data_IF_164101627993
#
_entry.id   IF_164101627993
#
_cell.length_a   1.000
_cell.length_b   1.000
_cell.length_c   1.000
_cell.angle_alpha   90.00
_cell.angle_beta   90.00
_cell.angle_gamma   90.00
#
_symmetry.space_group_name_H-M   'P 1'
#
loop_
_entity.id
_entity.type
_entity.pdbx_description
1 polymer ?
#
# COMPACT_ATOMS: atom_id res chain seq x y z
N UNK A 1 -13.57 -18.07 8.51
CA UNK A 1 -13.70 -18.37 9.99
C UNK A 1 -13.21 -17.40 10.73
N UNK A 2 -13.67 -17.41 12.41
CA UNK A 2 -13.41 -16.19 13.17
C UNK A 2 -13.14 -16.76 14.50
N UNK A 3 -11.96 -17.15 15.47
CA UNK A 3 -12.19 -17.84 17.03
C UNK A 3 -10.87 -16.46 17.39
N UNK A 4 -11.47 -16.31 18.89
CA UNK A 4 -10.94 -15.44 19.59
C UNK A 4 -10.97 -15.66 21.01
N UNK A 5 -10.04 -15.56 21.54
CA UNK A 5 -10.13 -16.34 23.16
C UNK A 5 -9.06 -14.81 23.92
N UNK A 6 -9.85 -14.57 25.42
CA UNK A 6 -8.82 -13.61 26.16
C UNK A 6 -8.45 -14.86 27.40
N UNK A 7 -7.65 -14.29 27.98
CA UNK A 7 -6.99 -15.30 29.02
C UNK A 7 -6.50 -14.43 30.07
N UNK A 8 -6.90 -14.22 31.06
CA UNK A 8 -6.49 -13.20 32.20
C UNK A 8 -5.43 -13.88 32.95
N UNK A 9 -4.30 -13.67 32.59
CA UNK A 9 -3.22 -14.03 33.14
C UNK A 9 -2.88 -13.60 34.60
N UNK A 10 -3.14 -12.31 34.91
CA UNK A 10 -2.99 -12.08 36.54
C UNK A 10 -4.57 -10.85 36.35
N UNK A 11 -4.80 -10.76 37.66
CA UNK A 11 -5.96 -10.24 37.89
C UNK A 11 -6.24 -8.70 36.99
N UNK A 12 -4.50 -8.17 36.87
CA UNK A 12 -4.28 -7.03 36.41
C UNK A 12 -3.78 -7.04 34.64
N UNK A 13 -4.07 -8.31 34.07
CA UNK A 13 -2.92 -8.15 33.01
C UNK A 13 -3.90 -9.27 32.03
N UNK A 14 -4.55 -9.14 31.03
CA UNK A 14 -5.52 -9.87 30.33
C UNK A 14 -4.67 -10.09 28.94
N UNK A 15 -4.41 -11.04 28.02
CA UNK A 15 -3.76 -10.96 27.03
C UNK A 15 -4.96 -11.87 26.43
N UNK A 16 -5.35 -11.11 24.78
CA UNK A 16 -6.32 -11.38 24.18
C UNK A 16 -5.51 -12.47 22.22
N UNK A 17 -5.99 -13.35 22.19
CA UNK A 17 -5.38 -13.80 21.13
C UNK A 17 -6.81 -13.96 19.97
N UNK A 18 -6.89 -13.75 18.64
CA UNK A 18 -7.64 -13.79 17.78
C UNK A 18 -7.39 -14.55 16.33
N UNK A 19 -8.20 -15.13 15.49
CA UNK A 19 -7.64 -15.25 14.62
C UNK A 19 -8.69 -15.47 13.07
N UNK A 20 -8.89 -14.53 12.38
CA UNK A 20 -9.45 -15.14 11.15
C UNK A 20 -8.66 -15.31 9.74
N UNK A 21 -9.70 -16.49 9.24
CA UNK A 21 -9.69 -17.08 8.48
C UNK A 21 -10.69 -16.60 6.99
N UNK A 22 -10.47 -16.27 6.21
CA UNK A 22 -11.31 -15.69 4.96
C UNK A 22 -11.08 -16.33 3.69
N UNK A 23 -12.05 -16.99 2.57
CA UNK A 23 -11.99 -17.83 1.74
C UNK A 23 -12.54 -16.72 0.42
N UNK A 24 -11.96 -16.21 -0.62
CA UNK A 24 -12.72 -15.42 -1.94
C UNK A 24 -12.42 -16.97 -2.89
N UNK A 25 -13.62 -17.03 -2.93
CA UNK A 25 -13.81 -18.31 -3.77
C UNK A 25 -13.36 -17.77 -5.15
N UNK A 26 -14.27 -16.46 -5.63
CA UNK A 26 -14.47 -16.39 -7.18
C UNK A 26 -13.20 -15.88 -7.31
N UNK A 27 -12.32 -15.85 -6.57
CA UNK A 27 -10.87 -15.38 -6.75
C UNK A 27 -9.47 -16.45 -6.58
N UNK A 28 -9.91 -17.70 -5.77
CA UNK A 28 -8.82 -18.61 -5.72
C UNK A 28 -7.93 -17.82 -4.33
N UNK A 29 -8.28 -16.84 -4.01
CA UNK A 29 -7.64 -16.69 -2.66
C UNK A 29 -8.09 -16.72 -1.23
N UNK A 30 -7.01 -16.99 -0.50
CA UNK A 30 -7.37 -17.24 0.86
C UNK A 30 -5.85 -16.23 2.07
N UNK A 31 -6.51 -16.27 2.78
CA UNK A 31 -5.79 -15.33 3.89
C UNK A 31 -6.01 -15.30 5.37
N UNK A 32 -5.10 -16.22 6.49
CA UNK A 32 -5.58 -15.98 7.64
C UNK A 32 -5.03 -14.69 8.31
N UNK A 33 -5.32 -14.01 8.96
CA UNK A 33 -5.37 -12.67 9.70
C UNK A 33 -5.04 -12.82 11.53
N UNK A 34 -3.94 -12.84 12.04
CA UNK A 34 -3.59 -13.23 13.52
C UNK A 34 -4.18 -12.09 14.27
N UNK A 35 -4.33 -11.67 15.01
CA UNK A 35 -3.98 -10.11 16.16
C UNK A 35 -3.48 -10.74 17.61
N UNK A 36 -2.94 -10.34 18.26
CA UNK A 36 -2.57 -10.86 19.56
C UNK A 36 -2.48 -9.06 20.50
N UNK A 37 -3.07 -8.81 21.77
CA UNK A 37 -3.39 -7.63 22.26
C UNK A 37 -3.15 -8.39 23.77
N UNK A 38 -2.34 -7.28 24.44
CA UNK A 38 -2.04 -7.03 26.00
C UNK A 38 -2.87 -5.39 26.58
N UNK A 39 -3.60 -5.83 27.65
CA UNK A 39 -3.74 -4.77 29.09
C UNK A 39 -3.42 -5.46 29.77
N UNK A 40 -2.60 -4.20 30.59
CA UNK A 40 -1.63 -4.41 32.03
C UNK A 40 -2.25 -3.50 32.80
N UNK A 41 -2.90 -3.16 34.00
CA UNK A 41 -2.77 -2.32 34.55
C UNK A 41 -1.75 -2.19 35.85
N UNK A 42 -0.39 -1.45 35.66
CA UNK A 42 -0.05 -0.75 36.12
C UNK A 42 -0.29 -1.06 37.67
N UNK A 43 -1.28 0.45 38.14
CA UNK A 43 -1.82 0.56 39.53
C UNK A 43 -3.38 0.89 38.57
N UNK A 44 -3.98 1.29 40.02
CA UNK A 44 -5.50 1.21 39.15
C UNK A 44 -5.88 2.58 38.39
N UNK A 45 -4.73 3.20 38.46
CA UNK A 45 -5.04 4.89 37.58
C UNK A 45 -4.28 4.11 36.57
N UNK A 46 -3.39 3.42 35.83
CA UNK A 46 -2.47 3.56 34.93
C UNK A 46 -2.89 2.37 33.99
N UNK A 47 -3.13 1.83 33.18
CA UNK A 47 -3.56 0.75 32.18
C UNK A 47 -2.12 1.60 31.14
N UNK A 48 -1.58 -0.05 30.82
CA UNK A 48 -0.86 0.09 29.50
C UNK A 48 -1.92 -0.92 28.11
N UNK A 49 -1.23 -0.67 27.24
CA UNK A 49 -1.79 -1.66 26.19
C UNK A 49 -1.02 -1.78 25.22
N UNK A 50 -1.12 -3.07 24.32
CA UNK A 50 -0.27 -3.37 23.17
C UNK A 50 -0.83 -4.38 22.60
N UNK A 51 -0.92 -3.81 21.10
CA UNK A 51 -1.33 -4.79 20.54
C UNK A 51 -0.24 -4.95 18.86
N UNK A 52 -0.29 -6.18 18.42
CA UNK A 52 0.05 -6.44 17.31
C UNK A 52 -1.29 -7.59 16.52
N UNK A 53 -1.02 -7.07 15.34
CA UNK A 53 -1.84 -7.97 14.21
C UNK A 53 -2.21 -7.55 12.47
N UNK A 54 -1.97 -8.96 11.98
CA UNK A 54 -2.40 -8.71 10.55
C UNK A 54 -3.54 -8.20 9.82
N UNK A 55 -3.67 -7.54 8.87
CA UNK A 55 -4.99 -7.35 8.06
C UNK A 55 -4.46 -7.74 6.53
N UNK A 56 -5.83 -7.95 6.01
CA UNK A 56 -5.60 -7.65 4.26
C UNK A 56 -6.84 -7.29 3.41
N UNK A 57 -6.70 -6.55 2.61
CA UNK A 57 -7.76 -6.39 1.63
C UNK A 57 -7.79 -7.32 0.17
N UNK A 58 -8.45 -7.88 -0.22
CA UNK A 58 -8.55 -8.72 -1.21
C UNK A 58 -8.53 -7.73 -2.65
N UNK A 59 -8.17 -8.38 -3.73
CA UNK A 59 -8.47 -7.58 -4.79
C UNK A 59 -10.15 -7.36 -5.20
N UNK A 60 -10.44 -6.39 -5.91
CA UNK A 60 -11.77 -6.18 -6.40
C UNK A 60 -11.53 -6.88 -7.64
N UNK A 61 -13.06 -7.46 -7.98
CA UNK A 61 -13.43 -7.99 -9.53
C UNK A 61 -12.86 -6.86 -10.65
N UNK A 62 -13.04 -5.89 -10.37
CA UNK A 62 -12.35 -4.98 -11.47
C UNK A 62 -11.18 -4.67 -11.73
N UNK A 63 -10.48 -4.60 -10.46
CA UNK A 63 -8.83 -4.83 -10.90
C UNK A 63 -8.31 -6.25 -11.14
N UNK A 64 -8.67 -7.36 -11.36
CA UNK A 64 -8.41 -8.89 -11.28
C UNK A 64 -9.22 -9.10 -12.73
N UNK A 65 -10.17 -8.73 -13.15
CA UNK A 65 -10.69 -8.63 -14.44
C UNK A 65 -10.09 -7.99 -15.74
N UNK A 66 -8.97 -9.13 -16.85
CA UNK A 66 -9.27 -9.06 -17.79
C UNK A 66 -9.64 -7.59 -18.89
N UNK A 67 -9.27 -6.60 -19.29
CA UNK A 67 -10.03 -5.63 -20.49
C UNK A 67 -10.96 -6.50 -21.37
N UNK A 68 -12.09 -6.30 -21.28
CA UNK A 68 -12.37 -6.82 -22.86
C UNK A 68 -12.25 -5.88 -23.59
N UNK A 69 -11.58 -6.00 -24.88
CA UNK A 69 -10.95 -5.38 -26.38
C UNK A 69 -11.53 -3.96 -26.28
N UNK A 70 -10.98 -2.82 -25.93
CA UNK A 70 -11.55 -1.46 -26.16
C UNK A 70 -11.93 -0.83 -25.10
N UNK A 71 -12.04 -1.30 -23.72
CA UNK A 71 -13.28 -0.66 -22.96
C UNK A 71 -12.87 -0.01 -22.25
N UNK A 72 -11.04 0.54 -22.19
CA UNK A 72 -10.75 1.52 -21.34
C UNK A 72 -9.37 2.07 -21.87
N UNK A 73 -9.91 2.22 -23.20
CA UNK A 73 -8.31 3.01 -23.80
C UNK A 73 -8.67 4.52 -24.16
N UNK A 74 -7.93 5.20 -24.07
CA UNK A 74 -7.55 6.25 -24.32
C UNK A 74 -6.48 6.99 -24.82
N UNK A 75 -6.17 8.41 -25.43
CA UNK A 75 -5.24 8.73 -25.91
C UNK A 75 -4.29 9.24 -25.03
N UNK A 76 -2.73 9.08 -25.19
CA UNK A 76 -1.70 9.07 -24.55
C UNK A 76 -1.93 10.96 -24.68
N UNK A 77 -1.51 11.67 -23.66
CA UNK A 77 -1.45 13.14 -23.88
C UNK A 77 -0.05 13.55 -22.97
N UNK A 78 0.59 12.69 -22.49
CA UNK A 78 1.99 13.22 -21.33
C UNK A 78 2.49 12.02 -21.48
N UNK A 79 3.34 12.47 -20.82
CA UNK A 79 4.61 10.89 -20.88
C UNK A 79 5.94 11.27 -21.69
N UNK A 80 6.96 10.52 -20.99
CA UNK A 80 7.95 10.28 -21.89
C UNK A 80 8.43 8.98 -22.22
N UNK A 81 9.03 8.21 -23.14
CA UNK A 81 9.81 6.93 -23.03
C UNK A 81 11.21 7.09 -23.20
N UNK A 82 11.90 6.91 -21.86
CA UNK A 82 13.12 7.01 -21.41
C UNK A 82 14.10 6.41 -22.32
N UNK A 83 13.53 5.14 -23.03
CA UNK A 83 14.12 4.57 -24.13
C UNK A 83 14.26 5.25 -25.32
N UNK A 84 13.67 5.80 -25.63
CA UNK A 84 13.53 6.55 -26.74
C UNK A 84 13.91 7.40 -27.15
N UNK A 85 13.70 8.32 -25.81
CA UNK A 85 13.81 9.76 -25.64
C UNK A 85 12.58 10.62 -26.15
N UNK A 86 11.66 10.40 -26.88
CA UNK A 86 10.57 10.52 -27.33
C UNK A 86 8.93 10.63 -26.60
N UNK A 87 8.37 11.70 -26.20
CA UNK A 87 7.22 11.76 -25.85
C UNK A 87 6.18 11.03 -26.11
N UNK A 88 5.56 10.59 -25.26
CA UNK A 88 4.22 9.38 -25.72
C UNK A 88 3.03 9.98 -26.02
N UNK A 89 3.39 11.00 -26.89
CA UNK A 89 2.02 11.88 -27.04
C UNK A 89 1.81 10.91 -28.68
N UNK A 90 0.24 10.93 -28.62
CA UNK A 90 -0.81 10.04 -30.01
C UNK A 90 -0.34 9.11 -30.08
N UNK A 91 -0.14 8.25 -28.55
CA UNK A 91 -0.16 6.70 -28.81
C UNK A 91 -1.07 6.42 -27.83
N UNK A 92 -1.92 5.04 -27.80
CA UNK A 92 -3.11 4.67 -26.81
C UNK A 92 -2.53 4.21 -25.51
N UNK A 93 -3.36 4.67 -24.26
CA UNK A 93 -3.15 3.76 -23.68
C UNK A 93 -4.44 2.49 -22.76
N UNK A 94 -4.42 1.98 -22.71
CA UNK A 94 -5.42 0.81 -22.37
C UNK A 94 -5.08 0.13 -21.06
N UNK A 95 -5.96 0.48 -20.25
CA UNK A 95 -6.55 -0.18 -18.71
C UNK A 95 -7.10 -1.54 -18.98
N UNK A 96 -6.46 -2.35 -17.90
CA UNK A 96 -6.37 -3.75 -18.10
C UNK A 96 -6.63 -4.40 -16.38
N UNK A 97 -7.16 -5.00 -16.17
CA UNK A 97 -7.21 -5.40 -14.82
C UNK A 97 -6.28 -6.32 -14.88
N UNK A 98 -5.41 -6.68 -13.70
CA UNK A 98 -4.72 -8.24 -13.77
C UNK A 98 -5.19 -9.35 -12.92
N UNK A 99 -5.10 -10.33 -13.56
CA UNK A 99 -5.93 -11.54 -11.99
C UNK A 99 -4.58 -12.46 -11.56
N UNK A 100 -3.53 -11.98 -11.80
CA UNK A 100 -2.69 -12.87 -11.24
C UNK A 100 -2.16 -11.83 -9.90
N UNK A 101 -3.51 -10.51 -9.34
CA UNK A 101 -3.40 -10.02 -8.14
C UNK A 101 -3.56 -10.90 -7.20
N UNK A 102 -2.44 -10.70 -6.02
CA UNK A 102 -2.60 -10.85 -4.63
C UNK A 102 -3.34 -10.23 -3.88
N UNK A 103 -3.88 -10.23 -2.78
CA UNK A 103 -4.28 -9.51 -1.72
C UNK A 103 -3.35 -8.07 -1.59
N UNK A 104 -3.86 -7.18 -0.82
CA UNK A 104 -3.08 -6.00 0.01
C UNK A 104 -2.60 -6.60 1.57
N UNK A 105 -1.70 -6.22 1.91
CA UNK A 105 -1.43 -6.59 3.87
C UNK A 105 -0.95 -6.13 4.22
N UNK A 106 -1.83 -5.39 5.70
CA UNK A 106 -1.37 -4.72 6.54
C UNK A 106 -0.95 -5.35 7.83
N UNK A 107 0.52 -4.96 8.45
CA UNK A 107 1.05 -5.27 9.69
C UNK A 107 0.45 -3.66 10.40
N UNK A 108 0.10 -4.29 11.86
CA UNK A 108 -0.33 -3.01 12.58
C UNK A 108 -0.03 -3.25 13.67
N UNK A 109 0.77 -2.43 14.07
CA UNK A 109 1.79 -2.86 15.64
C UNK A 109 1.10 -1.43 16.40
N UNK A 110 0.53 -1.24 17.94
CA UNK A 110 0.13 -0.11 18.34
C UNK A 110 0.69 -0.18 20.35
N UNK A 111 1.08 0.78 20.67
CA UNK A 111 1.67 0.65 21.89
C UNK A 111 0.74 1.93 22.37
N UNK A 112 0.08 2.10 23.91
CA UNK A 112 -0.30 2.86 24.27
C UNK A 112 -0.63 2.88 25.65
N UNK A 113 -1.16 4.00 26.30
CA UNK A 113 -1.45 4.18 27.97
C UNK A 113 -2.56 4.58 27.90
N UNK A 114 -3.45 4.52 29.18
CA UNK A 114 -4.26 5.57 29.85
C UNK A 114 -3.68 5.60 31.47
N UNK A 115 -4.17 7.16 31.36
CA UNK A 115 -3.75 7.55 33.17
C UNK A 115 -5.07 8.47 33.77
N UNK A 116 -5.72 7.89 34.40
CA UNK A 116 -6.55 8.53 35.07
C UNK A 116 -6.79 8.61 36.62
N UNK A 117 -5.96 9.72 37.11
CA UNK A 117 -5.33 9.94 38.21
C UNK A 117 -6.52 10.48 39.10
N UNK A 118 -6.80 9.66 40.62
CA UNK A 118 -7.33 10.04 41.65
C UNK A 118 -7.13 10.82 42.59
N UNK A 119 -8.07 11.55 43.66
CA UNK A 119 -8.02 12.93 44.13
C UNK A 119 -7.55 13.89 43.94
N UNK A 120 -6.84 15.16 44.03
CA UNK A 120 -6.50 16.36 43.35
C UNK A 120 -6.71 16.50 41.62
N UNK A 121 -6.74 15.43 40.67
CA UNK A 121 -6.94 15.17 39.71
C UNK A 121 -7.99 14.43 39.12
N UNK A 122 -9.08 14.09 39.87
CA UNK A 122 -9.87 13.53 39.92
C UNK A 122 -10.94 14.10 38.70
N UNK A 123 -11.36 13.00 37.62
CA UNK A 123 -11.60 13.33 36.32
C UNK A 123 -10.92 13.79 35.36
N UNK A 124 -9.59 13.82 35.60
CA UNK A 124 -9.14 14.24 34.43
C UNK A 124 -8.15 12.74 33.73
N UNK A 125 -8.21 12.60 32.18
CA UNK A 125 -7.82 11.22 31.93
C UNK A 125 -6.93 11.81 30.46
N UNK A 126 -5.85 11.33 30.48
CA UNK A 126 -4.96 11.15 29.20
C UNK A 126 -4.71 10.13 28.77
N UNK A 127 -4.42 9.82 27.39
CA UNK A 127 -4.15 9.06 26.85
C UNK A 127 -2.94 9.42 25.83
N UNK A 128 -2.29 8.29 25.28
CA UNK A 128 -1.43 8.60 24.37
C UNK A 128 -1.17 6.97 23.42
N UNK A 129 -1.59 7.24 22.58
CA UNK A 129 -0.95 6.01 21.34
C UNK A 129 -0.37 6.09 20.41
N UNK A 130 0.42 5.03 20.29
CA UNK A 130 1.33 4.89 19.08
C UNK A 130 0.89 4.33 17.78
N UNK A 131 0.63 4.13 16.81
CA UNK A 131 0.47 3.02 16.09
C UNK A 131 1.59 3.22 14.68
N UNK A 132 1.84 1.92 14.46
CA UNK A 132 2.40 1.63 13.76
C UNK A 132 2.02 1.11 12.00
N UNK A 133 1.60 1.15 10.98
CA UNK A 133 1.13 0.50 9.68
C UNK A 133 2.12 0.26 8.90
N UNK A 134 2.53 -0.98 8.74
CA UNK A 134 3.17 -1.08 7.60
C UNK A 134 2.25 -2.08 6.18
N UNK A 135 2.13 -1.21 5.28
CA UNK A 135 1.86 -2.09 4.08
C UNK A 135 2.49 -2.35 2.92
N UNK A 136 2.32 -3.79 2.62
CA UNK A 136 2.53 -4.29 1.92
C UNK A 136 1.78 -4.85 0.52
N UNK A 137 2.42 -5.02 -1.12
CA UNK A 137 1.94 -5.71 -1.73
C UNK A 137 0.49 -4.45 -1.98
N UNK A 138 0.84 -3.38 -1.90
CA UNK A 138 -0.61 -2.56 -2.05
C UNK A 138 -0.62 -2.53 -3.51
N UNK A 139 -1.64 -2.42 -4.02
CA UNK A 139 -2.87 -2.73 -5.48
C UNK A 139 -2.86 -1.26 -5.78
N UNK A 140 -1.58 -0.74 -7.52
CA UNK A 140 -1.72 -0.14 -7.64
C UNK A 140 -1.61 0.09 -9.25
N UNK A 141 -2.75 0.64 -10.16
CA UNK A 141 -2.87 1.02 -11.71
C UNK A 141 -1.31 1.61 -11.92
N UNK A 142 -0.56 0.96 -12.49
CA UNK A 142 0.70 1.23 -13.06
C UNK A 142 0.37 2.57 -14.26
N UNK A 143 0.74 3.75 -14.61
CA UNK A 143 0.98 4.45 -15.50
C UNK A 143 1.73 4.35 -16.63
N UNK A 144 1.31 5.24 -17.59
CA UNK A 144 2.37 4.27 -18.84
C UNK A 144 3.91 5.38 -18.60
N UNK A 145 3.84 6.18 -17.74
CA UNK A 145 5.05 6.50 -17.69
C UNK A 145 5.88 5.10 -16.58
N UNK A 146 4.93 4.47 -15.56
CA UNK A 146 5.42 3.73 -14.91
C UNK A 146 5.64 2.09 -15.85
N UNK A 147 4.72 1.84 -16.76
CA UNK A 147 5.34 0.93 -17.36
C UNK A 147 6.75 1.35 -18.79
N UNK A 148 6.59 1.85 -18.89
CA UNK A 148 7.57 2.45 -19.81
C UNK A 148 9.39 2.82 -19.21
N UNK A 149 9.24 3.52 -18.27
CA UNK A 149 10.07 3.50 -17.13
C UNK A 149 10.87 2.00 -16.39
N UNK A 150 9.67 0.81 -16.04
CA UNK A 150 10.25 0.16 -15.88
C UNK A 150 11.11 -0.88 -16.96
N UNK A 151 10.44 -1.01 -18.18
CA UNK A 151 10.72 -1.32 -19.54
C UNK A 151 12.18 -0.86 -19.72
N UNK A 152 12.96 0.12 -19.79
CA UNK A 152 13.56 1.09 -19.55
C UNK A 152 14.55 0.71 -18.58
N UNK A 153 14.16 0.22 -17.39
CA UNK A 153 15.20 -0.12 -16.22
C UNK A 153 15.35 -1.35 -16.47
N UNK A 154 14.45 -2.57 -17.08
CA UNK A 154 14.81 -3.56 -17.39
C UNK A 154 15.91 -3.63 -18.27
N UNK A 155 16.14 -2.55 -19.27
CA UNK A 155 17.05 -2.53 -20.80
C UNK A 155 17.88 -2.35 -20.09
N UNK A 156 18.19 -1.32 -18.96
CA UNK A 156 19.50 -1.27 -18.54
C UNK A 156 20.24 -2.01 -18.05
N UNK A 157 19.75 -2.93 -17.03
CA UNK A 157 20.28 -3.93 -16.24
C UNK A 157 20.67 -5.25 -16.95
N UNK A 158 19.66 -5.32 -18.01
CA UNK A 158 19.98 -6.60 -19.21
C UNK A 158 21.61 -6.18 -19.94
N UNK A 159 21.52 -5.34 -20.01
CA UNK A 159 22.32 -4.52 -21.19
C UNK A 159 23.95 -4.13 -20.56
N UNK A 160 23.66 -4.10 -18.84
CA UNK A 160 24.53 -3.68 -18.19
C UNK A 160 25.11 -1.87 -18.51
N UNK A 161 24.31 -1.24 -19.04
CA UNK A 161 24.07 0.51 -19.16
C UNK A 161 23.61 0.82 -18.02
N UNK A 162 24.53 2.34 -17.18
CA UNK A 162 23.53 2.80 -16.72
C UNK A 162 22.65 3.66 -17.31
N UNK A 163 21.81 4.17 -16.56
CA UNK A 163 20.98 5.54 -16.75
C UNK A 163 21.85 6.44 -16.62
N UNK A 164 22.68 6.81 -16.24
CA UNK A 164 23.37 8.40 -16.08
C UNK A 164 24.32 8.47 -17.64
N UNK A 165 24.59 7.31 -17.89
CA UNK A 165 25.52 7.69 -19.64
C UNK A 165 24.78 6.90 -20.49
N UNK A 166 22.96 6.41 -20.56
CA UNK A 166 22.37 6.10 -21.76
C UNK A 166 21.90 7.36 -22.34
N UNK A 167 22.36 7.18 -23.30
CA UNK A 167 21.95 8.20 -24.85
C UNK A 167 20.86 8.06 -25.68
N UNK A 168 19.48 8.13 -25.81
CA UNK A 168 18.22 8.08 -26.50
C UNK A 168 18.64 8.27 -27.95
N UNK A 169 19.80 8.82 -28.05
CA UNK A 169 19.76 9.28 -29.75
C UNK A 169 19.62 7.99 -30.84
N UNK A 170 18.80 8.27 -31.51
CA UNK A 170 19.32 6.83 -32.79
C UNK A 170 20.82 6.73 -33.10
N UNK A 171 21.30 5.77 -33.23
CA UNK A 171 22.49 5.68 -33.76
C UNK A 171 23.98 5.79 -32.73
N UNK A 172 23.21 6.31 -31.56
CA UNK A 172 24.32 6.49 -30.50
C UNK A 172 24.42 4.44 -29.78
N UNK A 173 25.81 4.30 -29.23
CA UNK A 173 26.56 3.05 -28.92
C UNK A 173 25.24 2.73 -27.96
N UNK A 174 24.85 3.54 -26.85
CA UNK A 174 23.52 2.93 -25.94
C UNK A 174 22.56 2.58 -26.61
N UNK A 175 21.58 3.77 -27.75
CA UNK A 175 20.73 3.52 -28.27
C UNK A 175 20.93 1.75 -28.72
N UNK A 176 21.73 1.48 -30.08
CA UNK A 176 22.26 0.17 -30.55
C UNK A 176 21.81 -0.69 -29.62
N UNK A 177 22.48 -0.77 -28.44
CA UNK A 177 22.42 -1.79 -27.25
C UNK A 177 21.05 -1.87 -27.03
N UNK A 178 20.46 -1.00 -26.90
CA UNK A 178 18.69 -1.02 -26.44
C UNK A 178 18.20 -1.75 -27.24
N UNK A 179 17.92 -1.18 -28.79
CA UNK A 179 17.57 -1.76 -29.99
C UNK A 179 17.36 -2.97 -29.93
N UNK A 180 18.99 -3.90 -30.12
CA UNK A 180 19.04 -5.02 -30.28
C UNK A 180 18.37 -6.09 -29.18
N UNK A 181 17.82 -5.22 -27.84
CA UNK A 181 17.49 -6.32 -26.77
C UNK A 181 16.13 -6.08 -27.25
N UNK A 182 15.43 -5.05 -27.48
CA UNK A 182 14.14 -4.61 -27.93
C UNK A 182 13.80 -5.78 -29.07
N UNK A 183 14.59 -6.06 -29.95
CA UNK A 183 14.56 -6.85 -30.75
C UNK A 183 14.34 -8.36 -30.61
N UNK A 184 14.89 -8.95 -29.06
CA UNK A 184 15.11 -10.21 -28.81
C UNK A 184 13.67 -10.06 -27.44
N UNK A 185 13.09 -9.26 -27.26
CA UNK A 185 11.50 -9.16 -26.50
C UNK A 185 10.44 -10.00 -27.39
N UNK A 186 9.82 -10.63 -26.61
CA UNK A 186 8.26 -10.50 -27.27
C UNK A 186 7.43 -9.23 -27.70
N UNK A 187 6.36 -9.88 -28.37
CA UNK A 187 5.65 -8.73 -29.09
C UNK A 187 4.72 -8.15 -27.70
N UNK A 188 5.36 -6.65 -27.58
CA UNK A 188 4.51 -6.14 -26.32
C UNK A 188 5.81 -5.92 -25.05
N UNK A 189 6.68 -6.25 -25.47
CA UNK A 189 7.88 -6.28 -24.63
C UNK A 189 7.49 -7.05 -23.62
N UNK A 190 9.16 -7.09 -22.66
CA UNK A 190 9.26 -8.32 -21.39
C UNK A 190 7.84 -8.45 -20.33
N UNK A 191 7.01 -7.78 -20.57
CA UNK A 191 5.83 -7.94 -19.74
C UNK A 191 4.33 -8.17 -20.79
N UNK A 192 4.51 -8.04 -21.78
CA UNK A 192 3.25 -7.90 -23.22
C UNK A 192 3.05 -6.62 -22.90
N UNK A 193 3.06 -5.07 -22.68
CA UNK A 193 2.33 -4.00 -22.31
C UNK A 193 2.49 -2.74 -22.88
N UNK A 194 3.73 -2.75 -23.71
CA UNK A 194 3.81 -2.08 -24.48
C UNK A 194 4.32 -2.11 -26.41
N UNK A 195 4.01 -1.79 -26.92
CA UNK A 195 3.78 -2.03 -28.06
C UNK A 195 4.02 -0.63 -29.20
N UNK A 196 5.33 -1.16 -29.90
CA UNK A 196 6.27 0.07 -30.69
C UNK A 196 5.99 -0.02 -32.16
N UNK A 197 6.20 0.92 -32.74
CA UNK A 197 6.05 0.87 -34.11
C UNK A 197 7.52 0.33 -34.81
N UNK A 198 7.22 -0.48 -35.75
CA UNK A 198 7.94 -0.99 -35.85
C UNK A 198 9.32 -0.20 -37.21
N UNK A 199 8.78 0.94 -37.63
CA UNK A 199 9.52 1.81 -38.54
C UNK A 199 10.28 2.63 -37.92
N UNK A 200 9.23 3.62 -36.50
CA UNK A 200 9.92 4.74 -35.85
C UNK A 200 10.56 4.26 -34.62
N UNK A 201 9.99 3.06 -34.23
CA UNK A 201 10.35 2.49 -32.71
C UNK A 201 9.24 3.47 -31.25
N UNK A 202 8.61 3.93 -31.96
CA UNK A 202 7.67 5.12 -31.00
C UNK A 202 6.79 4.40 -30.48
N UNK A 203 6.34 4.46 -29.20
CA UNK A 203 5.63 3.67 -28.41
C UNK A 203 4.37 3.62 -28.76
N UNK A 204 3.07 2.99 -29.78
CA UNK A 204 1.77 3.06 -29.97
C UNK A 204 1.03 2.94 -28.84
N UNK A 205 1.39 1.97 -28.30
CA UNK A 205 0.37 1.45 -27.49
C UNK A 205 0.88 1.08 -26.30
N UNK A 206 0.39 1.37 -24.82
CA UNK A 206 0.94 1.16 -23.52
C UNK A 206 -0.69 0.44 -22.81
N UNK A 207 -0.59 -0.86 -22.17
CA UNK A 207 -1.43 -1.58 -21.33
C UNK A 207 -1.05 -0.68 -19.99
N UNK A 208 -1.73 -0.71 -19.17
CA UNK A 208 -1.71 -0.33 -17.94
C UNK A 208 -2.05 -1.59 -17.34
N UNK A 209 -1.57 -1.98 -16.39
CA UNK A 209 -2.34 -3.17 -15.29
C UNK A 209 -2.35 -2.37 -13.81
N UNK A 210 -3.00 -3.24 -13.17
CA UNK A 210 -2.84 -3.10 -11.42
C UNK A 210 -1.81 -4.26 -11.24
N UNK A 211 -1.28 -3.69 -10.00
CA UNK A 211 0.03 -4.66 -9.85
C UNK A 211 0.27 -4.55 -8.30
N UNK A 212 0.56 -5.48 -7.55
CA UNK A 212 1.19 -5.25 -5.94
C UNK A 212 2.43 -4.63 -6.06
N UNK A 213 2.36 -3.47 -5.91
CA UNK A 213 3.80 -3.01 -6.52
C UNK A 213 3.93 -2.01 -5.47
N UNK A 214 3.34 -1.58 -4.55
CA UNK A 214 3.25 -0.52 -3.31
C UNK A 214 3.87 -0.69 -2.09
N UNK A 215 5.19 -0.12 -1.31
CA UNK A 215 4.92 -0.60 0.13
C UNK A 215 5.14 0.73 0.76
N UNK A 216 4.72 1.10 1.95
CA UNK A 216 4.79 2.04 2.63
C UNK A 216 4.27 1.95 4.26
N UNK A 217 5.36 2.55 4.93
CA UNK A 217 4.83 2.92 6.22
C UNK A 217 3.88 3.81 7.00
N UNK A 218 3.06 3.99 7.67
CA UNK A 218 2.51 4.85 8.21
C UNK A 218 2.98 4.85 9.97
N UNK A 219 3.33 6.33 10.58
CA UNK A 219 3.12 6.40 11.93
C UNK A 219 2.66 7.31 12.59
N UNK A 220 1.61 6.94 13.23
CA UNK A 220 0.73 7.84 13.96
C UNK A 220 0.84 8.06 15.69
N UNK A 221 0.69 9.12 15.81
CA UNK A 221 0.61 9.35 17.09
C UNK A 221 -0.69 10.25 17.78
N UNK A 222 -1.08 9.55 18.35
CA UNK A 222 -2.62 9.57 19.27
C UNK A 222 -2.81 10.49 20.21
N UNK A 223 -3.07 11.83 20.78
CA UNK A 223 -3.28 12.40 22.08
C UNK A 223 -4.26 12.45 22.73
N UNK A 224 -4.85 12.36 23.81
CA UNK A 224 -6.17 12.70 24.39
C UNK A 224 -5.98 13.11 25.37
N UNK A 225 -6.67 14.30 25.65
CA UNK A 225 -6.48 15.04 27.38
C UNK A 225 -8.10 15.43 27.43
N UNK A 226 -8.51 14.65 28.58
CA UNK A 226 -10.45 14.77 28.96
C UNK A 226 -10.49 15.36 30.42
N UNK A 227 -10.75 16.07 30.94
CA UNK A 227 -11.52 16.53 31.90
C UNK A 227 -12.56 16.97 32.82
N UNK A 228 -13.13 16.21 33.46
CA UNK A 228 -14.52 16.10 34.36
C UNK A 228 -14.64 16.86 35.24
N UNK A 229 -15.08 17.86 35.60
CA UNK A 229 -15.42 18.24 36.46
C UNK A 229 -16.77 19.23 37.09
N UNK A 230 -17.52 19.23 38.29
CA UNK A 230 -18.52 19.33 38.94
C UNK A 230 -18.74 20.71 39.52
N UNK A 231 -19.39 21.60 39.36
CA UNK A 231 -19.14 22.81 40.03
C UNK A 231 -20.72 22.55 41.00
N UNK A 232 -20.92 23.31 42.26
CA UNK A 232 -22.29 23.14 42.77
C UNK A 232 -22.98 24.11 42.32
N UNK A 233 -22.75 24.78 41.59
CA UNK A 233 -23.50 26.28 41.39
C UNK A 233 -23.60 25.90 39.61
N UNK A 234 -22.86 25.70 38.48
CA UNK A 234 -23.08 25.33 37.41
C UNK A 234 -23.03 24.16 36.89
N UNK A 235 -23.34 23.12 37.33
CA UNK A 235 -22.90 22.15 37.03
C UNK A 235 -22.16 21.09 36.47
N UNK A 236 -22.07 20.02 35.54
CA UNK A 236 -20.90 19.43 34.95
C UNK A 236 -20.46 19.66 34.01
N UNK A 237 -19.23 19.72 33.78
CA UNK A 237 -18.71 20.34 32.52
C UNK A 237 -17.20 19.05 32.27
N UNK A 238 -17.40 18.60 30.87
CA UNK A 238 -16.46 17.82 30.29
C UNK A 238 -15.94 18.23 29.49
N UNK A 239 -14.61 18.14 29.29
CA UNK A 239 -13.77 18.98 28.22
C UNK A 239 -12.75 18.07 27.72
N UNK A 240 -12.76 18.18 26.41
CA UNK A 240 -12.12 17.35 26.06
C UNK A 240 -10.60 17.53 24.73
N UNK A 241 -9.73 17.43 24.22
CA UNK A 241 -9.03 17.83 23.53
C UNK A 241 -8.54 16.49 22.83
N UNK A 242 -8.49 16.12 21.14
CA UNK A 242 -7.63 15.64 20.61
C UNK A 242 -6.69 15.36 19.70
N UNK A 243 -5.34 15.31 19.50
CA UNK A 243 -4.23 15.81 18.67
C UNK A 243 -3.90 14.11 17.94
N UNK A 244 -3.65 14.55 16.66
CA UNK A 244 -3.15 13.23 16.03
C UNK A 244 -2.27 14.03 14.83
#
# INVERSE_FOLDING_TARGET
LFAEVEVPILDNLAIKGAVRHEEFTDQGLQNTSPKLSARYEVIPELALRASWGESFVAPTSFQTRPALKNENCGDMYSGSDDLSGSLLLGGLRCASGNPNLGPEKAEITNFGFTWQPTGRLDGLELSLDYQQVQYTDRIRTLSEDDVTRNQFLAMLSATGQSESAYDPTPGSASRAKADAWLGGQPVGGAGGNIFRNSVTGKVDLVLTQSGNVAKFDVDLVDFKIGYNFSTENLGTFNTRLNAR
#
